data_IF_371428583255
#
_entry.id   IF_371428583255
#
_cell.length_a   1.000
_cell.length_b   1.000
_cell.length_c   1.000
_cell.angle_alpha   90.00
_cell.angle_beta   90.00
_cell.angle_gamma   90.00
#
_symmetry.space_group_name_H-M   'P 1'
#
loop_
_entity.id
_entity.type
_entity.pdbx_description
1 polymer ?
#
# COMPACT_ATOMS: atom_id res chain seq x y z
N UNK A 1 -18.88 -7.29 1.43
CA UNK A 1 -19.41 -5.66 1.18
C UNK A 1 -18.08 -5.15 1.14
N UNK A 2 -17.28 -4.04 0.01
CA UNK A 2 -16.05 -3.27 1.07
C UNK A 2 -17.13 -2.11 1.39
N UNK A 3 -16.22 -1.75 2.74
CA UNK A 3 -16.57 -1.00 3.45
C UNK A 3 -15.96 0.71 2.84
N UNK A 4 -14.57 1.07 2.67
CA UNK A 4 -13.95 2.03 2.52
C UNK A 4 -12.94 2.13 1.12
N UNK A 5 -13.24 2.95 0.14
CA UNK A 5 -11.47 2.84 -1.03
C UNK A 5 -11.33 4.31 -0.84
N UNK A 6 -10.02 3.99 -0.17
CA UNK A 6 -9.04 5.62 -0.03
C UNK A 6 -7.64 5.38 -1.46
N UNK A 7 -7.59 6.65 -1.50
CA UNK A 7 -6.38 7.01 -2.35
C UNK A 7 -5.76 8.36 -1.54
N UNK A 8 -4.61 8.21 -1.01
CA UNK A 8 -3.43 9.18 -0.27
C UNK A 8 -2.50 9.55 -1.56
N UNK A 9 -2.45 11.36 -1.31
CA UNK A 9 -1.25 11.79 -1.90
C UNK A 9 -1.19 13.29 -1.69
N UNK A 10 0.25 13.51 -2.17
CA UNK A 10 0.39 14.89 -1.76
C UNK A 10 -0.57 15.65 -3.25
N UNK A 11 -0.55 16.93 -2.91
CA UNK A 11 -1.67 18.26 -3.82
C UNK A 11 -1.07 17.90 -5.30
N UNK A 12 0.30 17.81 -5.58
CA UNK A 12 1.12 18.50 -6.64
C UNK A 12 1.04 17.67 -7.91
N UNK A 13 -0.46 16.61 -8.66
CA UNK A 13 -0.38 16.05 -9.10
C UNK A 13 -1.91 15.65 -9.67
N UNK A 14 -2.96 17.07 -9.60
CA UNK A 14 -4.20 17.08 -9.83
C UNK A 14 -5.25 17.03 -10.65
N UNK A 15 -4.68 16.37 -11.53
CA UNK A 15 -5.61 16.34 -12.70
C UNK A 15 -5.51 14.59 -13.40
N UNK A 16 -4.62 14.24 -13.20
CA UNK A 16 -4.40 12.89 -13.59
C UNK A 16 -5.39 12.12 -12.41
N UNK A 17 -4.82 12.14 -11.24
CA UNK A 17 -5.34 11.40 -10.10
C UNK A 17 -6.48 11.45 -9.07
N UNK A 18 -7.32 13.17 -9.88
CA UNK A 18 -8.57 13.31 -9.61
C UNK A 18 -9.40 12.26 -10.27
N UNK A 19 -9.05 11.80 -12.05
CA UNK A 19 -9.78 11.00 -13.25
C UNK A 19 -9.39 9.54 -12.41
N UNK A 20 -8.74 9.00 -11.90
CA UNK A 20 -8.28 8.20 -11.71
C UNK A 20 -9.27 7.83 -10.24
N UNK A 21 -9.25 8.60 -9.45
CA UNK A 21 -10.20 8.12 -8.19
C UNK A 21 -11.53 8.51 -8.19
N UNK A 22 -12.41 9.20 -9.00
CA UNK A 22 -13.32 9.04 -9.64
C UNK A 22 -14.23 8.21 -10.20
N UNK A 23 -12.94 7.37 -11.62
CA UNK A 23 -13.03 6.03 -11.84
C UNK A 23 -13.03 4.76 -11.30
N UNK A 24 -12.87 5.19 -9.96
CA UNK A 24 -12.21 4.06 -9.15
C UNK A 24 -13.58 4.24 -8.08
N UNK A 25 -14.09 5.24 -7.68
CA UNK A 25 -14.74 5.62 -6.50
C UNK A 25 -14.18 5.61 -5.32
N UNK A 26 -13.28 6.11 -5.56
CA UNK A 26 -11.74 6.27 -4.07
C UNK A 26 -12.26 7.55 -3.92
N UNK A 27 -12.27 7.96 -2.46
CA UNK A 27 -12.03 8.69 -1.98
C UNK A 27 -10.67 9.61 -1.66
N UNK A 28 -10.71 10.58 -1.81
CA UNK A 28 -9.45 11.26 -2.05
C UNK A 28 -9.28 12.24 -0.59
N UNK A 29 -7.90 11.67 -0.16
CA UNK A 29 -7.29 12.07 0.98
C UNK A 29 -5.96 13.25 0.62
N UNK A 30 -6.11 14.33 0.37
CA UNK A 30 -4.44 14.86 -0.01
C UNK A 30 -4.29 15.91 1.04
N UNK A 31 -2.77 15.74 1.22
CA UNK A 31 -1.75 16.26 2.38
C UNK A 31 -1.25 17.28 1.39
N UNK A 32 -1.21 18.36 2.28
CA UNK A 32 0.35 19.33 2.17
C UNK A 32 1.28 19.29 2.60
N UNK A 33 2.48 19.00 1.92
CA UNK A 33 3.47 18.66 2.12
C UNK A 33 4.13 18.97 3.19
N UNK A 34 4.45 18.26 4.60
CA UNK A 34 5.23 19.66 5.33
C UNK A 34 6.40 20.36 5.42
N UNK A 35 6.45 21.36 4.90
CA UNK A 35 8.35 21.92 4.53
C UNK A 35 9.07 21.66 5.49
N UNK A 36 9.59 21.37 6.57
CA UNK A 36 10.30 20.32 7.62
C UNK A 36 10.56 18.98 8.28
N UNK A 37 10.94 18.47 7.94
CA UNK A 37 11.53 16.78 8.06
C UNK A 37 11.15 15.56 7.04
N UNK A 38 11.82 14.93 6.89
CA UNK A 38 11.77 13.73 5.28
C UNK A 38 10.36 13.25 5.48
N UNK A 39 9.98 12.73 6.42
CA UNK A 39 9.32 11.55 6.78
C UNK A 39 7.68 11.85 7.62
N UNK A 40 7.37 13.32 7.51
CA UNK A 40 6.49 13.82 8.60
C UNK A 40 5.30 13.43 7.50
N UNK A 41 5.40 13.54 6.74
CA UNK A 41 3.79 13.30 5.38
C UNK A 41 3.82 11.92 5.40
N UNK A 42 4.88 10.49 4.99
CA UNK A 42 4.37 9.39 5.60
C UNK A 42 4.22 9.03 6.73
N UNK A 43 4.50 9.42 7.83
CA UNK A 43 3.93 8.94 8.99
C UNK A 43 2.15 9.52 9.01
N UNK A 44 2.29 10.96 8.57
CA UNK A 44 0.20 11.26 8.42
C UNK A 44 -0.42 10.71 7.88
N UNK A 45 -0.04 9.80 6.62
CA UNK A 45 -0.28 9.10 5.80
C UNK A 45 -0.64 7.79 6.47
N UNK A 46 0.20 7.65 7.27
CA UNK A 46 -0.01 6.21 8.31
C UNK A 46 -0.80 6.42 8.82
N UNK A 47 -1.11 7.37 9.41
CA UNK A 47 -1.95 7.58 10.95
C UNK A 47 -3.59 7.69 9.91
N UNK A 48 -3.58 8.35 8.65
CA UNK A 48 -4.75 8.28 7.85
C UNK A 48 -5.54 6.90 7.40
N UNK A 49 -4.40 6.05 7.21
CA UNK A 49 -4.40 4.78 6.73
C UNK A 49 -4.81 4.29 8.02
N UNK A 50 -4.27 4.04 9.15
CA UNK A 50 -5.01 3.76 10.26
C UNK A 50 -6.65 3.60 10.61
N UNK A 51 -6.81 5.10 10.54
CA UNK A 51 -7.77 5.78 11.25
C UNK A 51 -9.36 5.38 10.01
N UNK A 52 -8.77 4.91 9.07
CA UNK A 52 -9.75 4.50 7.87
C UNK A 52 -9.94 3.15 7.70
N UNK A 53 -8.79 2.20 8.20
CA UNK A 53 -8.51 1.06 8.27
C UNK A 53 -9.01 0.01 9.16
N UNK A 54 -9.07 0.67 10.65
CA UNK A 54 -9.23 -0.27 12.12
C UNK A 54 -10.39 -1.20 12.13
N UNK A 55 -11.08 -0.35 11.79
CA UNK A 55 -13.11 -1.01 11.77
C UNK A 55 -12.72 -2.27 10.90
N UNK A 56 -12.19 -2.70 9.80
CA UNK A 56 -12.18 -3.80 8.69
C UNK A 56 -11.05 -4.46 9.26
N UNK A 57 -12.12 -6.07 8.60
CA UNK A 57 -11.45 -7.19 9.07
C UNK A 57 -10.16 -7.22 7.60
N UNK A 58 -10.37 -6.86 6.79
CA UNK A 58 -9.32 -7.25 5.60
C UNK A 58 -8.82 -6.08 5.40
N UNK A 59 -7.81 -6.02 4.99
CA UNK A 59 -7.29 -4.30 4.33
C UNK A 59 -5.89 -4.65 3.22
N UNK A 60 -6.56 -3.91 2.56
CA UNK A 60 -5.81 -3.58 1.04
C UNK A 60 -5.19 -3.22 0.89
N UNK A 61 -3.51 -2.88 0.91
CA UNK A 61 -2.71 -1.89 0.81
C UNK A 61 -1.84 -2.17 -0.51
N UNK A 62 -1.76 -0.78 -1.42
CA UNK A 62 -1.86 -0.67 -2.78
C UNK A 62 -0.20 0.34 -2.95
N UNK A 63 0.89 -0.61 -2.41
CA UNK A 63 2.36 0.23 -2.06
C UNK A 63 3.02 -0.74 -2.24
N UNK A 64 4.51 0.00 -2.82
CA UNK A 64 5.73 -0.89 -3.00
C UNK A 64 6.81 0.14 -1.13
N UNK A 65 6.32 0.77 -0.90
CA UNK A 65 7.19 1.60 0.13
C UNK A 65 6.79 0.68 1.86
N UNK A 66 8.32 0.66 2.18
CA UNK A 66 8.95 -0.31 3.17
C UNK A 66 8.29 0.62 4.51
N UNK A 67 8.13 2.22 4.31
CA UNK A 67 8.05 2.77 5.80
C UNK A 67 6.17 2.27 6.33
N UNK A 68 5.53 1.32 5.55
CA UNK A 68 4.34 1.48 5.72
C UNK A 68 4.14 -0.42 6.44
N UNK A 69 5.59 -1.06 6.99
CA UNK A 69 5.83 -2.24 7.18
C UNK A 69 5.10 -2.46 8.59
N UNK A 70 5.57 -1.20 9.57
CA UNK A 70 5.00 -0.90 10.90
C UNK A 70 3.56 -1.37 11.11
N UNK A 71 2.71 -0.30 9.97
CA UNK A 71 0.95 -0.61 10.10
C UNK A 71 0.48 -1.66 9.67
N UNK A 72 1.32 -2.66 8.68
CA UNK A 72 1.29 -4.10 8.45
C UNK A 72 1.70 -4.71 9.77
N UNK A 73 1.95 -5.06 10.29
CA UNK A 73 2.73 -5.67 11.36
C UNK A 73 1.96 -5.39 12.60
N UNK A 74 0.82 -4.03 12.63
CA UNK A 74 0.25 -3.66 13.42
C UNK A 74 -1.20 -3.83 13.57
N UNK A 75 -1.75 -3.85 12.36
CA UNK A 75 -3.32 -4.38 11.60
C UNK A 75 -3.03 -6.26 11.76
N UNK A 76 -1.47 -6.70 11.79
CA UNK A 76 -1.70 -8.52 11.82
C UNK A 76 -1.99 -8.81 13.50
N UNK A 77 -1.31 -7.81 14.18
CA UNK A 77 -1.80 -8.01 15.68
C UNK A 77 -2.76 -7.78 16.14
N UNK A 78 -4.25 -6.71 14.95
CA UNK A 78 -5.13 -7.04 15.70
C UNK A 78 -5.93 -7.77 14.67
N UNK A 79 -5.49 -9.23 14.49
CA UNK A 79 -5.59 -9.89 13.61
C UNK A 79 -6.57 -9.55 12.27
N UNK A 80 -6.17 -9.02 11.84
CA UNK A 80 -6.93 -8.30 10.31
C UNK A 80 -5.91 -8.63 9.49
N UNK A 81 -6.37 -9.20 8.08
CA UNK A 81 -5.77 -9.85 6.88
C UNK A 81 -5.45 -8.67 5.96
N UNK A 82 -4.55 -8.50 5.95
CA UNK A 82 -3.32 -7.44 5.00
C UNK A 82 -3.12 -8.40 3.66
N UNK A 83 -3.82 -7.82 2.56
CA UNK A 83 -3.49 -7.70 1.47
C UNK A 83 -2.38 -7.04 0.99
N UNK A 84 -1.37 -6.69 0.15
CA UNK A 84 -0.39 -6.28 -0.45
C UNK A 84 -0.84 -6.16 -2.28
N UNK A 85 -0.38 -4.90 -2.75
CA UNK A 85 -0.24 -4.83 -3.78
C UNK A 85 0.82 -3.61 -4.01
N UNK A 86 1.84 -4.27 -5.19
CA UNK A 86 3.00 -3.30 -5.59
C UNK A 86 3.30 -3.65 -6.72
N UNK A 87 4.50 -2.26 -7.14
CA UNK A 87 4.73 -3.02 -8.59
C UNK A 87 5.91 -3.94 -8.01
N UNK A 88 6.64 -4.80 -9.05
CA UNK A 88 7.47 -5.61 -8.82
C UNK A 88 9.03 -4.97 -8.41
N UNK A 89 9.71 -5.42 -7.60
CA UNK A 89 11.19 -4.79 -7.49
C UNK A 89 12.10 -6.18 -6.41
N UNK A 90 12.92 -6.57 -7.59
CA UNK A 90 13.87 -7.47 -7.17
C UNK A 90 14.20 -7.68 -6.00
N UNK A 91 14.53 -6.51 -5.41
CA UNK A 91 14.97 -6.26 -3.90
C UNK A 91 13.86 -6.43 -2.69
N UNK A 92 12.79 -5.69 -3.36
CA UNK A 92 11.83 -5.09 -1.69
C UNK A 92 10.63 -6.01 -1.90
N UNK A 93 10.47 -6.46 -3.17
CA UNK A 93 9.00 -7.81 -3.38
C UNK A 93 9.63 -9.05 -2.14
N UNK A 94 10.57 -9.41 -2.24
CA UNK A 94 10.65 -10.73 -0.74
C UNK A 94 10.75 -10.19 0.17
N UNK A 95 10.98 -9.05 0.47
CA UNK A 95 11.03 -8.48 1.92
C UNK A 95 9.71 -8.20 2.32
N UNK A 96 8.43 -7.54 1.29
CA UNK A 96 7.47 -6.86 1.82
C UNK A 96 6.32 -8.67 1.96
N UNK A 97 6.72 -9.46 1.10
CA UNK A 97 5.88 -10.95 0.83
C UNK A 97 6.34 -11.16 2.18
N UNK A 98 6.97 -11.13 3.48
CA UNK A 98 7.23 -11.57 4.21
C UNK A 98 6.28 -10.61 5.06
N UNK A 99 5.54 -9.78 5.19
CA UNK A 99 4.74 -8.90 6.11
C UNK A 99 3.42 -9.29 5.66
N UNK A 100 2.79 -8.95 4.42
CA UNK A 100 1.74 -9.49 3.99
C UNK A 100 1.57 -10.41 4.13
N UNK A 101 0.20 -10.96 4.39
CA UNK A 101 -0.85 -12.16 4.58
C UNK A 101 -0.82 -12.61 2.90
N UNK A 102 -0.86 -11.91 1.59
CA UNK A 102 -0.65 -12.35 0.27
C UNK A 102 -0.43 -11.00 -0.56
N UNK A 103 1.01 -10.89 -1.07
CA UNK A 103 1.17 -10.06 -1.93
C UNK A 103 1.21 -9.82 -3.42
N UNK A 104 0.93 -9.29 -4.03
CA UNK A 104 0.39 -9.45 -5.79
C UNK A 104 1.33 -8.04 -6.21
N UNK A 105 2.15 -8.44 -6.88
CA UNK A 105 2.95 -7.86 -7.98
C UNK A 105 2.67 -7.51 -9.18
N UNK A 106 2.68 -6.46 -9.67
CA UNK A 106 2.94 -6.03 -11.40
C UNK A 106 4.17 -5.98 -11.59
N UNK A 107 4.30 -6.67 -12.53
CA UNK A 107 5.67 -6.95 -13.78
C UNK A 107 5.38 -6.92 -14.91
N UNK A 108 5.59 -6.58 -15.93
CA UNK A 108 5.00 -5.79 -17.39
C UNK A 108 3.37 -6.49 -17.89
N UNK A 109 2.52 -5.51 -16.96
CA UNK A 109 1.60 -5.51 -17.52
C UNK A 109 0.75 -7.27 -16.81
N UNK A 110 1.42 -7.56 -16.10
CA UNK A 110 0.94 -8.93 -15.36
C UNK A 110 0.70 -9.06 -14.11
N UNK A 111 -0.04 -9.61 -13.50
CA UNK A 111 -0.17 -10.01 -11.87
C UNK A 111 0.34 -11.01 -11.40
N UNK A 112 1.22 -11.38 -10.44
CA UNK A 112 2.18 -12.25 -9.75
C UNK A 112 1.64 -12.64 -8.76
N UNK A 113 1.56 -13.69 -7.94
CA UNK A 113 1.68 -13.75 -6.36
C UNK A 113 3.01 -14.01 -5.91
N UNK A 114 3.65 -13.51 -4.98
CA UNK A 114 4.97 -13.09 -4.49
C UNK A 114 4.92 -14.63 -3.16
N UNK A 115 5.56 -15.43 -3.59
CA UNK A 115 5.61 -16.42 -2.56
C UNK A 115 6.72 -16.63 -1.67
N UNK A 116 6.81 -16.41 -0.24
CA UNK A 116 7.65 -15.94 0.75
C UNK A 116 9.00 -16.95 0.48
N UNK A 117 8.93 -17.83 -0.21
CA UNK A 117 10.01 -19.67 -0.20
C UNK A 117 10.40 -19.26 -1.28
N UNK A 118 10.58 -18.40 -2.13
CA UNK A 118 11.56 -18.44 -3.37
C UNK A 118 12.08 -17.46 -3.16
N UNK A 119 13.47 -18.11 -2.37
CA UNK A 119 14.55 -18.08 -2.90
C UNK A 119 15.04 -18.28 -4.23
N UNK A 120 15.43 -17.72 -4.91
CA UNK A 120 16.21 -18.08 -5.94
C UNK A 120 15.58 -18.69 -7.30
N UNK A 121 15.04 -18.31 -8.50
CA UNK A 121 15.03 -18.40 -9.49
C UNK A 121 13.97 -17.24 -10.22
N UNK A 122 14.70 -15.98 -10.42
CA UNK A 122 14.47 -15.25 -11.56
C UNK A 122 15.88 -15.36 -13.02
N UNK A 123 15.69 -16.48 -13.24
CA UNK A 123 16.30 -16.65 -14.60
C UNK A 123 15.75 -15.99 -15.90
N UNK A 124 15.87 -15.26 -16.27
CA UNK A 124 16.31 -13.85 -17.73
C UNK A 124 15.27 -14.81 -18.72
#
# INVERSE_FOLDING_TARGET
MIRSKAAFGKEANIQTWNTIAVNFCLTVHKFTPFIKGKNVTDFRLMLAVFDEMQNDDIVAIASADTDYLTLIEFLKAKEKTVLGFAQYQPSLSPLLSKFYGTLCVVKNGCVYIVHPETRGDYRS
#
